data_IF_831484003295
#
_entry.id   IF_831484003295
#
_cell.length_a   1.000
_cell.length_b   1.000
_cell.length_c   1.000
_cell.angle_alpha   90.00
_cell.angle_beta   90.00
_cell.angle_gamma   90.00
#
_symmetry.space_group_name_H-M   'P 1'
#
loop_
_entity.id
_entity.type
_entity.pdbx_description
1 polymer ?
#
# COMPACT_ATOMS: atom_id res chain seq x y z
N UNK A 1 22.53 0.56 24.85
CA UNK A 1 21.14 0.52 25.15
C UNK A 1 20.50 1.37 23.79
N UNK A 2 19.66 0.87 23.27
CA UNK A 2 18.87 0.97 22.14
C UNK A 2 17.71 0.10 21.57
N UNK A 3 17.46 -1.00 22.41
CA UNK A 3 16.56 -2.01 22.19
C UNK A 3 15.13 -1.88 22.83
N UNK A 4 15.34 -1.04 24.23
CA UNK A 4 14.43 -1.08 25.37
C UNK A 4 13.29 -0.80 24.93
N UNK A 5 12.63 -0.32 24.19
CA UNK A 5 11.59 1.02 23.78
C UNK A 5 10.60 0.69 22.87
N UNK A 6 10.16 -0.71 21.54
CA UNK A 6 9.57 -1.20 20.78
C UNK A 6 8.02 -0.63 21.14
N UNK A 7 7.11 0.39 21.23
CA UNK A 7 6.14 -0.17 22.07
C UNK A 7 5.49 -1.17 21.07
N UNK A 8 4.93 -1.79 22.12
CA UNK A 8 4.16 -3.06 20.96
C UNK A 8 3.04 -2.77 20.37
N UNK A 9 3.35 -3.63 18.67
CA UNK A 9 1.82 -3.32 17.86
C UNK A 9 0.56 -3.09 18.52
N UNK A 10 0.08 -1.89 17.78
CA UNK A 10 -1.41 -2.00 18.14
C UNK A 10 -1.78 -3.66 18.01
N UNK A 11 -2.90 -4.20 19.26
CA UNK A 11 -3.40 -5.40 18.87
C UNK A 11 -3.66 -5.86 17.18
N UNK A 12 -4.47 -4.67 16.89
CA UNK A 12 -4.99 -5.26 15.62
C UNK A 12 -4.35 -5.64 14.27
N UNK A 13 -2.45 -5.27 14.78
CA UNK A 13 -1.71 -5.81 13.87
C UNK A 13 -0.83 -6.90 14.23
N UNK A 14 -1.19 -7.51 15.74
CA UNK A 14 -0.29 -8.83 16.23
C UNK A 14 -0.45 -9.83 15.65
N UNK A 15 -2.22 -10.25 15.11
CA UNK A 15 -1.99 -12.01 14.74
C UNK A 15 -2.16 -11.71 13.45
N UNK A 16 -1.51 -11.19 12.70
CA UNK A 16 -1.16 -11.32 11.13
C UNK A 16 -0.60 -12.81 10.75
N UNK A 17 -1.00 -13.60 9.96
CA UNK A 17 -0.11 -14.93 9.64
C UNK A 17 1.34 -14.13 9.14
N UNK A 18 1.40 -13.15 8.59
CA UNK A 18 2.74 -12.39 7.92
C UNK A 18 2.54 -10.96 8.26
N UNK A 19 3.59 -10.36 8.83
CA UNK A 19 4.12 -9.23 9.12
C UNK A 19 3.30 -7.94 7.47
N UNK A 20 2.43 -7.96 6.97
CA UNK A 20 1.89 -7.77 5.63
C UNK A 20 1.56 -6.53 5.35
N UNK A 21 1.12 -5.54 4.95
CA UNK A 21 -0.08 -4.94 4.39
C UNK A 21 0.33 -4.73 3.17
N UNK A 22 -1.14 -5.54 2.70
CA UNK A 22 -1.63 -5.32 1.02
C UNK A 22 -1.71 -3.76 0.83
N UNK A 23 -1.02 -2.56 0.31
CA UNK A 23 -0.87 -1.68 -0.62
C UNK A 23 -2.47 -1.21 -1.12
N UNK A 24 -2.65 -0.37 -1.16
CA UNK A 24 -4.16 0.33 -1.47
C UNK A 24 -3.34 0.44 -3.12
N UNK A 25 -4.16 -0.15 -4.34
CA UNK A 25 -3.36 -0.35 -5.50
C UNK A 25 -4.52 0.61 -6.41
N UNK A 26 -4.77 1.94 -7.08
CA UNK A 26 -5.58 2.57 -7.83
C UNK A 26 -6.24 2.22 -8.66
N UNK A 27 -7.23 1.67 -8.68
CA UNK A 27 -8.32 1.53 -9.87
C UNK A 27 -8.48 -0.40 -9.40
N UNK A 28 -7.07 -0.67 -8.96
CA UNK A 28 -6.74 -2.30 -9.23
C UNK A 28 -7.54 -2.88 -7.80
N UNK A 29 -7.46 -1.99 -6.77
CA UNK A 29 -7.81 -3.12 -4.87
C UNK A 29 -9.48 -2.84 -5.41
N UNK A 30 -9.76 -3.18 -5.08
CA UNK A 30 -11.38 -4.22 -4.86
C UNK A 30 -11.51 -4.80 -3.88
N UNK A 31 -13.39 -4.51 -3.58
CA UNK A 31 -13.36 -6.20 -2.41
C UNK A 31 -12.59 -6.72 -2.37
N UNK A 32 -12.67 -7.71 -4.07
CA UNK A 32 -12.72 -9.03 -4.15
C UNK A 32 -10.58 -9.47 -3.16
N UNK A 33 -10.04 -8.50 -3.94
CA UNK A 33 -9.01 -8.42 -3.52
C UNK A 33 -8.67 -8.13 -2.07
N UNK A 34 -8.98 -7.43 -1.55
CA UNK A 34 -9.03 -6.80 -0.02
C UNK A 34 -9.35 -7.77 0.64
N UNK A 35 -10.73 -8.83 0.07
CA UNK A 35 -11.05 -10.00 1.20
C UNK A 35 -10.21 -11.22 1.16
N UNK A 36 -9.76 -11.34 -0.50
CA UNK A 36 -8.50 -12.56 -0.43
C UNK A 36 -7.36 -12.10 0.28
N UNK A 37 -7.03 -10.97 0.47
CA UNK A 37 -5.59 -10.70 1.50
C UNK A 37 -5.82 -11.23 2.65
N UNK A 38 -7.41 -10.62 3.31
CA UNK A 38 -7.76 -10.50 4.59
C UNK A 38 -8.09 -11.86 5.00
N UNK A 39 -8.51 -12.77 4.25
CA UNK A 39 -8.57 -14.51 4.34
C UNK A 39 -7.46 -14.90 4.46
N UNK A 40 -6.26 -14.63 3.43
CA UNK A 40 -4.94 -14.95 3.62
C UNK A 40 -4.25 -14.83 4.65
N UNK A 41 -4.57 -13.96 5.86
CA UNK A 41 -3.77 -13.72 6.65
C UNK A 41 -3.18 -12.50 6.86
N UNK A 42 -3.05 -11.27 5.76
CA UNK A 42 -2.30 -9.87 5.76
C UNK A 42 -3.59 -8.88 5.47
N UNK A 43 -3.06 -7.71 6.33
CA UNK A 43 -3.79 -6.75 5.65
C UNK A 43 -4.37 -6.68 4.78
N UNK A 44 -5.63 -6.54 4.15
CA UNK A 44 -6.36 -6.60 3.09
C UNK A 44 -6.17 -4.04 2.90
N UNK A 45 -6.11 -3.81 1.93
CA UNK A 45 -6.13 -2.46 1.84
C UNK A 45 -6.93 -1.58 0.22
N UNK A 46 -7.36 -0.91 0.41
CA UNK A 46 -8.06 -0.30 -1.12
C UNK A 46 -7.94 1.22 -0.98
N UNK A 47 -7.71 1.92 -1.91
CA UNK A 47 -8.50 3.47 -1.81
C UNK A 47 -9.81 3.39 -1.78
N UNK A 48 -10.33 4.88 -0.73
CA UNK A 48 -11.68 5.25 -0.77
C UNK A 48 -12.04 5.19 -2.35
N UNK A 49 -11.10 6.60 -2.79
CA UNK A 49 -11.57 6.49 -4.02
C UNK A 49 -11.68 5.82 -5.55
N UNK A 50 -11.76 4.22 -5.06
CA UNK A 50 -11.70 3.33 -5.95
C UNK A 50 -13.21 3.40 -6.62
N UNK A 51 -13.93 3.18 -5.11
CA UNK A 51 -15.38 3.07 -5.19
C UNK A 51 -16.49 4.57 -6.04
N UNK A 52 -16.86 4.20 -7.25
CA UNK A 52 -17.14 4.97 -7.79
C UNK A 52 -18.70 4.57 -8.19
N UNK A 53 -19.56 5.50 -7.99
CA UNK A 53 -19.78 6.52 -7.68
C UNK A 53 -19.35 6.57 -6.40
N UNK A 54 -19.51 7.85 -4.74
CA UNK A 54 -19.12 7.47 -3.74
C UNK A 54 -20.14 6.68 -2.84
N UNK A 55 -21.05 6.38 -3.62
CA UNK A 55 -22.24 5.72 -2.25
C UNK A 55 -21.43 4.03 -2.58
N UNK A 56 -21.02 3.81 -3.68
CA UNK A 56 -20.41 2.57 -3.46
C UNK A 56 -19.58 1.82 -2.56
N UNK A 57 -18.79 3.61 -1.89
CA UNK A 57 -18.29 2.89 -0.50
C UNK A 57 -18.85 2.40 0.56
N UNK A 58 -19.68 2.31 0.69
CA UNK A 58 -20.78 2.08 1.56
C UNK A 58 -21.12 0.43 1.53
N UNK A 59 -21.49 0.41 -0.02
CA UNK A 59 -21.95 -1.28 -0.33
C UNK A 59 -20.71 -1.96 -0.19
N UNK A 60 -19.33 -1.58 -0.52
CA UNK A 60 -17.93 -2.43 -0.68
C UNK A 60 -17.79 -2.65 0.80
N UNK A 61 -17.56 -1.80 1.76
CA UNK A 61 -17.52 -1.65 3.33
C UNK A 61 -18.25 -2.87 4.10
N UNK A 62 -20.23 -2.46 3.42
CA UNK A 62 -20.63 -4.00 3.74
C UNK A 62 -20.74 -5.39 3.56
N UNK A 63 -19.86 -5.16 2.08
CA UNK A 63 -19.46 -6.73 1.55
C UNK A 63 -18.74 -7.28 2.30
N UNK A 64 -17.13 -6.28 2.72
CA UNK A 64 -15.74 -6.78 3.06
C UNK A 64 -16.17 -7.43 4.40
N UNK A 65 -17.10 -6.29 5.09
CA UNK A 65 -17.35 -6.81 6.40
C UNK A 65 -18.13 -8.12 7.10
N UNK A 66 -19.40 -8.28 5.95
CA UNK A 66 -19.55 -9.48 5.94
C UNK A 66 -19.25 -10.73 5.59
N UNK A 67 -18.51 -10.61 4.55
CA UNK A 67 -17.58 -11.89 4.17
C UNK A 67 -16.24 -12.33 5.41
N UNK A 68 -16.14 -11.15 5.53
CA UNK A 68 -15.06 -11.51 6.99
C UNK A 68 -15.69 -12.13 7.88
N UNK A 69 -16.87 -11.51 8.44
CA UNK A 69 -17.22 -11.97 9.58
C UNK A 69 -17.91 -13.57 9.77
N UNK A 70 -18.34 -14.02 8.32
CA UNK A 70 -18.69 -15.49 7.88
C UNK A 70 -17.27 -16.13 7.84
N UNK A 71 -16.39 -15.65 7.28
CA UNK A 71 -14.87 -16.60 7.15
C UNK A 71 -14.46 -16.71 8.86
N UNK A 72 -14.70 -15.79 9.53
CA UNK A 72 -14.20 -16.11 10.92
C UNK A 72 -15.06 -16.71 11.86
N UNK A 73 -16.31 -16.82 11.50
CA UNK A 73 -17.68 -17.73 12.50
C UNK A 73 -17.01 -19.17 11.94
N UNK A 74 -16.88 -19.63 10.39
CA UNK A 74 -16.27 -20.48 10.03
C UNK A 74 -15.43 -20.97 9.90
N UNK A 75 -13.66 -20.24 10.53
CA UNK A 75 -12.71 -20.25 10.53
C UNK A 75 -12.05 -19.66 12.01
N UNK A 76 -12.86 -19.91 13.23
CA UNK A 76 -12.19 -19.40 14.81
C UNK A 76 -10.48 -19.46 14.92
N UNK A 77 -9.84 -20.91 14.68
CA UNK A 77 -8.66 -20.87 14.91
C UNK A 77 -8.00 -19.93 13.49
N UNK A 78 -8.54 -19.74 12.63
CA UNK A 78 -7.37 -19.39 11.15
C UNK A 78 -8.53 -17.68 11.00
N UNK A 79 -8.69 -16.68 11.91
CA UNK A 79 -9.40 -15.42 11.38
C UNK A 79 -8.72 -14.76 10.31
N UNK A 80 -9.74 -13.97 9.55
CA UNK A 80 -9.01 -12.57 8.31
C UNK A 80 -8.54 -11.91 9.39
N UNK A 81 -7.38 -11.15 9.01
CA UNK A 81 -6.50 -10.13 9.09
C UNK A 81 -7.75 -8.84 8.95
N UNK A 82 -7.67 -7.53 9.41
CA UNK A 82 -8.12 -6.81 9.30
C UNK A 82 -7.54 -5.88 8.02
N UNK A 83 -9.07 -5.43 7.30
CA UNK A 83 -8.84 -4.56 6.52
C UNK A 83 -8.40 -2.92 6.98
N UNK A 84 -7.82 -2.40 5.27
CA UNK A 84 -7.71 -0.85 6.02
C UNK A 84 -8.42 -0.16 4.52
N UNK A 85 -8.95 1.01 4.76
CA UNK A 85 -9.06 1.85 3.65
C UNK A 85 -7.85 3.26 3.65
N UNK A 86 -7.76 3.37 2.75
CA UNK A 86 -6.69 4.57 2.33
C UNK A 86 -7.78 6.32 1.82
N UNK A 87 -7.26 6.93 2.74
CA UNK A 87 -7.70 8.49 2.31
C UNK A 87 -6.70 9.15 1.87
N UNK A 88 -7.31 9.51 0.79
CA UNK A 88 -6.19 10.87 0.06
C UNK A 88 -6.46 12.32 0.64
N UNK A 89 -5.61 12.76 1.44
CA UNK A 89 -6.03 13.69 2.40
C UNK A 89 -5.53 15.27 1.39
N UNK A 90 -5.56 14.80 0.08
CA UNK A 90 -5.14 16.40 -0.37
C UNK A 90 -6.40 17.06 -0.78
N UNK A 91 -6.49 18.45 -0.90
CA UNK A 91 -7.42 19.77 -1.07
C UNK A 91 -8.24 19.11 -2.20
N UNK A 92 -7.32 18.46 -3.23
CA UNK A 92 -8.24 18.21 -4.82
C UNK A 92 -9.66 17.30 -4.66
N UNK A 93 -9.32 16.42 -3.06
CA UNK A 93 -10.29 15.35 -2.90
C UNK A 93 -11.74 15.69 -2.16
N UNK A 94 -12.71 16.25 -3.16
CA UNK A 94 -13.69 16.32 -2.68
C UNK A 94 -14.39 15.52 -1.54
N UNK A 95 -13.75 14.32 -1.71
CA UNK A 95 -15.12 12.98 -1.51
C UNK A 95 -14.61 13.20 -0.28
N UNK A 96 -13.41 13.77 0.42
CA UNK A 96 -12.63 13.35 1.77
C UNK A 96 -13.42 13.25 3.08
N UNK A 97 -14.69 14.04 3.55
CA UNK A 97 -15.49 14.22 4.29
C UNK A 97 -16.46 12.70 4.14
N UNK A 98 -16.96 13.00 3.16
CA UNK A 98 -17.99 12.05 2.73
C UNK A 98 -17.70 10.74 3.03
N UNK A 99 -16.72 10.31 2.48
CA UNK A 99 -15.73 8.96 2.30
C UNK A 99 -14.63 8.89 3.66
N UNK A 100 -14.98 9.90 4.71
CA UNK A 100 -14.56 9.34 5.89
C UNK A 100 -15.58 9.17 6.81
N UNK A 101 -16.64 10.35 6.51
CA UNK A 101 -18.43 9.53 7.18
C UNK A 101 -18.30 8.16 6.96
N UNK A 102 -18.50 7.67 6.19
CA UNK A 102 -18.88 6.09 5.57
C UNK A 102 -17.79 5.34 6.36
N UNK A 103 -16.33 5.29 6.63
CA UNK A 103 -15.24 4.71 7.22
C UNK A 103 -15.98 4.67 9.00
N UNK A 104 -16.00 6.12 9.25
CA UNK A 104 -16.85 5.50 10.62
C UNK A 104 -18.21 5.15 10.95
N UNK A 105 -19.06 5.30 9.87
CA UNK A 105 -20.37 4.46 10.21
C UNK A 105 -19.51 2.74 10.12
N UNK A 106 -18.89 2.33 9.38
CA UNK A 106 -18.52 0.90 9.60
C UNK A 106 -17.50 0.52 10.43
N UNK A 107 -16.61 1.46 10.98
CA UNK A 107 -15.87 1.70 12.07
C UNK A 107 -14.66 1.03 11.39
N UNK A 108 -13.98 1.74 10.31
CA UNK A 108 -12.89 1.23 9.69
C UNK A 108 -11.94 0.90 10.70
N UNK A 109 -11.21 -0.13 11.05
CA UNK A 109 -10.24 -0.77 11.47
C UNK A 109 -9.04 0.13 11.66
N UNK A 110 -8.62 0.23 10.19
CA UNK A 110 -7.27 1.06 9.61
C UNK A 110 -7.19 1.65 8.89
N UNK A 111 -7.28 3.38 8.91
CA UNK A 111 -7.29 4.02 8.10
C UNK A 111 -5.84 4.77 7.30
N UNK A 112 -5.24 4.50 6.05
CA UNK A 112 -4.38 4.93 5.93
C UNK A 112 -4.32 6.13 5.07
N UNK A 113 -3.37 7.19 5.58
CA UNK A 113 -3.50 8.74 4.81
C UNK A 113 -2.11 8.73 4.10
N UNK A 114 -2.72 9.07 2.64
CA UNK A 114 -1.59 9.90 1.84
C UNK A 114 -1.85 11.60 1.55
N UNK A 115 -0.69 12.20 1.15
CA UNK A 115 -0.40 13.45 0.16
C UNK A 115 -1.09 14.64 1.51
N UNK A 116 -0.86 14.13 2.87
CA UNK A 116 -1.18 15.23 3.83
C UNK A 116 -1.83 15.10 5.10
N UNK A 117 -1.21 15.52 6.05
CA UNK A 117 -1.68 14.88 7.52
C UNK A 117 -2.64 15.91 8.14
N UNK A 118 -3.43 15.29 8.17
CA UNK A 118 -4.91 16.02 9.23
C UNK A 118 -4.80 15.51 10.74
N UNK A 119 -4.93 16.60 11.28
CA UNK A 119 -5.33 16.07 13.17
C UNK A 119 -6.67 15.85 13.12
N UNK A 120 -7.41 16.65 12.84
CA UNK A 120 -9.40 16.71 12.97
C UNK A 120 -9.60 15.28 12.08
N UNK A 121 -8.87 15.07 11.53
CA UNK A 121 -8.97 13.34 10.62
C UNK A 121 -8.53 12.45 11.16
N UNK A 122 -7.69 12.21 12.14
CA UNK A 122 -6.79 11.29 12.95
C UNK A 122 -7.63 11.03 14.25
N UNK A 123 -8.26 12.65 14.94
CA UNK A 123 -9.33 12.38 16.44
C UNK A 123 -10.49 11.83 15.43
N UNK A 124 -11.08 11.47 14.75
CA UNK A 124 -12.05 11.27 13.76
C UNK A 124 -12.58 10.13 14.05
N UNK A 125 -10.91 9.36 13.09
CA UNK A 125 -10.51 7.76 12.92
C UNK A 125 -10.34 6.84 14.92
N UNK A 126 -9.61 7.98 15.55
CA UNK A 126 -9.39 7.54 17.12
C UNK A 126 -10.86 6.90 17.90
N UNK A 127 -12.19 8.12 17.19
CA UNK A 127 -13.15 8.07 18.22
C UNK A 127 -14.30 7.43 17.75
N UNK A 128 -13.81 6.57 16.98
CA UNK A 128 -14.82 5.01 16.28
C UNK A 128 -13.70 3.59 16.40
N UNK A 129 -12.33 4.10 17.03
CA UNK A 129 -11.76 3.16 17.64
C UNK A 129 -10.48 2.30 16.66
N UNK A 130 -10.60 3.02 15.60
CA UNK A 130 -9.57 2.65 14.03
C UNK A 130 -8.32 3.60 14.84
N UNK A 131 -7.56 3.49 14.02
CA UNK A 131 -5.85 3.59 13.79
C UNK A 131 -5.56 4.16 13.11
N UNK A 132 -4.63 4.84 12.49
CA UNK A 132 -3.98 5.89 11.28
C UNK A 132 -2.72 5.43 11.00
N UNK A 133 -2.50 5.37 9.88
CA UNK A 133 -1.42 4.40 9.25
C UNK A 133 -0.85 5.86 8.22
N UNK A 134 0.38 6.65 8.37
CA UNK A 134 0.24 7.76 7.55
C UNK A 134 1.95 7.32 6.44
N UNK A 135 1.43 7.50 5.37
CA UNK A 135 2.84 7.13 4.19
C UNK A 135 3.71 8.78 4.05
N UNK A 136 5.00 8.55 3.88
CA UNK A 136 5.95 9.12 4.41
C UNK A 136 7.24 8.96 3.86
N UNK A 137 7.94 9.60 2.92
CA UNK A 137 8.73 9.47 2.13
C UNK A 137 10.38 10.12 2.37
N UNK A 138 10.27 11.15 4.09
CA UNK A 138 11.52 11.50 4.29
C UNK A 138 11.23 11.66 5.98
N UNK A 139 11.76 12.09 6.82
CA UNK A 139 11.72 12.38 8.18
C UNK A 139 10.90 13.10 8.61
N UNK A 140 11.02 14.38 7.92
CA UNK A 140 10.55 15.59 8.12
C UNK A 140 9.08 15.17 7.85
N UNK A 141 8.29 14.50 6.56
CA UNK A 141 7.25 14.26 6.84
C UNK A 141 6.36 13.11 7.90
N UNK A 142 7.60 12.15 8.12
CA UNK A 142 7.05 11.36 9.36
C UNK A 142 7.08 12.17 10.84
N UNK A 143 7.61 12.84 11.38
CA UNK A 143 7.79 14.17 12.57
C UNK A 143 6.26 14.45 12.02
N UNK A 144 6.15 15.08 10.92
CA UNK A 144 4.69 15.99 10.62
C UNK A 144 3.27 15.09 11.01
N UNK A 145 3.50 14.01 10.34
CA UNK A 145 2.59 13.04 10.65
C UNK A 145 2.22 12.41 12.14
N UNK A 146 3.48 12.23 12.94
CA UNK A 146 3.36 11.69 14.37
C UNK A 146 2.47 13.37 15.10
N UNK A 147 3.13 14.44 14.56
CA UNK A 147 2.84 15.88 15.49
C UNK A 147 1.46 15.90 15.55
N UNK A 148 0.74 15.49 13.87
CA UNK A 148 -0.89 15.56 13.93
C UNK A 148 -1.55 14.32 14.20
N UNK A 149 -0.75 13.50 14.95
CA UNK A 149 -1.79 12.21 16.23
C UNK A 149 -1.47 11.14 14.90
N UNK A 150 -0.83 10.42 13.98
CA UNK A 150 -0.96 9.73 13.47
C UNK A 150 -0.22 8.36 14.22
N UNK A 151 -1.18 6.94 14.21
CA UNK A 151 -0.21 5.79 15.24
C UNK A 151 0.54 5.23 14.71
N UNK A 152 1.18 4.97 13.23
CA UNK A 152 1.87 4.71 12.18
C UNK A 152 2.29 4.92 11.57
N UNK A 153 3.39 4.93 10.95
CA UNK A 153 4.27 5.55 9.79
C UNK A 153 4.51 4.28 8.51
N UNK A 154 3.86 4.42 7.29
CA UNK A 154 4.29 3.85 6.42
C UNK A 154 5.67 4.36 5.33
N UNK A 155 6.78 3.98 6.11
CA UNK A 155 8.01 4.48 4.75
C UNK A 155 7.77 4.11 4.06
N UNK A 156 7.72 5.00 2.60
CA UNK A 156 7.44 5.01 1.21
C UNK A 156 8.53 5.22 0.33
N UNK A 157 10.32 4.07 0.22
CA UNK A 157 11.11 4.13 0.03
C UNK A 157 11.33 4.27 -1.40
N UNK A 158 12.68 4.21 -1.63
CA UNK A 158 12.78 3.98 -3.13
C UNK A 158 12.61 2.61 -3.58
N UNK A 159 11.93 2.53 -4.79
CA UNK A 159 11.13 0.99 -5.44
C UNK A 159 10.04 0.70 -4.80
N UNK A 160 9.50 2.07 -4.22
CA UNK A 160 8.39 1.30 -4.59
C UNK A 160 7.13 1.85 -5.80
N UNK A 161 6.05 1.11 -5.72
CA UNK A 161 5.26 1.66 -7.26
C UNK A 161 4.32 2.56 -6.73
N UNK A 162 3.81 3.37 -7.24
CA UNK A 162 3.64 4.29 -7.67
C UNK A 162 4.10 5.78 -7.09
N UNK A 163 3.98 6.26 -6.53
CA UNK A 163 4.25 7.90 -6.05
C UNK A 163 5.42 6.84 -5.02
N UNK A 164 6.18 7.47 -5.19
CA UNK A 164 7.79 7.05 -4.04
C UNK A 164 8.41 7.93 -3.84
N UNK A 165 9.62 7.85 -2.76
CA UNK A 165 10.23 8.34 -1.95
C UNK A 165 12.15 7.95 -3.07
N UNK A 166 12.78 9.09 -2.66
CA UNK A 166 14.12 8.59 -3.45
C UNK A 166 14.94 7.75 -2.36
N UNK A 167 14.37 7.94 -1.13
CA UNK A 167 15.58 7.54 -0.53
C UNK A 167 15.69 5.86 -0.40
N UNK A 168 16.77 5.69 0.21
CA UNK A 168 17.14 3.91 0.36
C UNK A 168 16.09 3.62 1.42
N UNK A 169 15.75 2.33 1.56
CA UNK A 169 14.97 2.16 2.48
C UNK A 169 15.85 1.36 3.82
N UNK A 170 16.97 1.21 3.58
CA UNK A 170 18.37 1.33 4.53
C UNK A 170 18.35 2.46 5.03
N UNK A 171 18.03 3.58 4.64
CA UNK A 171 18.35 5.18 5.65
C UNK A 171 17.20 5.49 5.96
N UNK A 172 16.17 5.34 5.66
CA UNK A 172 14.87 6.12 5.89
C UNK A 172 14.61 5.20 7.18
N UNK A 173 14.51 3.52 7.24
CA UNK A 173 14.16 3.25 8.80
C UNK A 173 15.17 3.42 9.36
N UNK A 174 16.29 3.65 9.53
CA UNK A 174 16.87 3.58 10.28
C UNK A 174 17.06 5.32 11.17
N UNK A 175 16.54 5.97 10.45
CA UNK A 175 16.46 7.10 10.70
C UNK A 175 14.87 8.08 11.52
N UNK A 176 14.11 7.25 10.93
CA UNK A 176 12.98 7.17 11.88
C UNK A 176 12.77 6.34 13.01
N UNK A 177 13.80 5.48 13.25
CA UNK A 177 14.11 4.57 14.33
C UNK A 177 14.59 4.85 15.25
N UNK A 178 15.32 6.39 14.94
CA UNK A 178 16.19 7.34 16.36
C UNK A 178 15.22 7.57 16.99
N UNK A 179 14.17 7.61 16.63
CA UNK A 179 12.92 8.63 17.39
C UNK A 179 11.76 8.22 17.44
N UNK A 180 11.18 7.32 16.39
CA UNK A 180 9.77 6.97 16.67
C UNK A 180 9.81 5.27 16.93
N UNK A 181 9.02 4.72 17.76
CA UNK A 181 9.25 3.83 18.40
C UNK A 181 7.44 3.36 17.82
N UNK A 182 6.28 4.07 17.35
CA UNK A 182 5.65 3.35 16.90
C UNK A 182 5.53 2.36 15.42
N UNK A 183 4.61 1.80 15.43
CA UNK A 183 4.55 0.86 14.08
C UNK A 183 5.00 1.59 12.87
N UNK A 184 5.73 0.82 12.83
CA UNK A 184 6.17 1.49 10.81
C UNK A 184 6.39 0.12 9.77
N UNK A 185 5.86 0.74 8.87
CA UNK A 185 5.53 -0.24 7.71
C UNK A 185 6.93 0.06 6.32
N UNK A 186 7.18 -0.72 5.94
CA UNK A 186 8.17 -0.41 4.74
C UNK A 186 7.69 -0.64 3.62
N UNK A 187 7.62 0.43 2.59
CA UNK A 187 7.21 -0.23 1.42
C UNK A 187 8.42 0.57 0.23
N UNK A 188 8.87 -0.58 -0.34
CA UNK A 188 9.96 -0.36 -1.66
C UNK A 188 10.02 -2.08 -2.30
N UNK A 189 10.43 -2.44 -2.79
CA UNK A 189 11.20 -2.84 -3.59
C UNK A 189 10.88 -4.43 -2.88
N UNK A 190 9.79 -4.58 -1.90
CA UNK A 190 9.41 -5.84 -1.38
C UNK A 190 8.68 -7.33 -2.18
N UNK A 191 8.84 -8.05 -2.76
CA UNK A 191 8.09 -8.77 -3.26
C UNK A 191 8.23 -10.58 -2.74
N UNK A 192 9.08 -10.73 -2.07
CA UNK A 192 9.29 -12.13 -1.39
C UNK A 192 9.43 -12.08 -0.14
N UNK A 193 9.14 -13.35 0.25
CA UNK A 193 9.34 -13.72 1.82
C UNK A 193 10.81 -13.14 2.48
N UNK A 194 11.71 -13.54 2.01
CA UNK A 194 12.83 -13.33 2.26
C UNK A 194 13.25 -11.44 2.89
N UNK A 195 12.32 -10.76 1.41
CA UNK A 195 12.37 -9.08 1.35
C UNK A 195 11.63 -8.49 2.84
N UNK A 196 10.56 -9.35 2.89
CA UNK A 196 9.52 -9.21 4.25
C UNK A 196 10.28 -9.15 5.68
N UNK A 197 11.44 -10.38 5.88
CA UNK A 197 12.18 -11.03 6.91
C UNK A 197 13.59 -9.56 6.82
N UNK A 198 13.87 -9.26 5.48
CA UNK A 198 14.62 -8.26 5.60
C UNK A 198 14.10 -6.71 6.03
N UNK A 199 13.14 -6.57 5.47
CA UNK A 199 12.12 -5.12 6.34
C UNK A 199 12.23 -5.22 7.26
N UNK A 200 11.87 -6.32 8.55
CA UNK A 200 11.96 -6.55 9.75
C UNK A 200 13.26 -6.35 10.22
N UNK A 201 14.46 -7.07 9.42
CA UNK A 201 15.95 -6.65 10.31
C UNK A 201 16.29 -5.87 10.09
N UNK A 202 15.72 -4.43 9.73
CA UNK A 202 15.77 -3.34 9.04
C UNK A 202 15.44 -2.69 10.65
N UNK A 203 14.26 -2.78 11.15
CA UNK A 203 13.58 -1.95 12.20
C UNK A 203 11.94 -1.81 11.51
N UNK A 204 11.57 -2.10 10.68
CA UNK A 204 10.13 -2.23 10.42
C UNK A 204 9.69 -3.12 11.34
N UNK A 205 8.56 -3.00 11.52
CA UNK A 205 7.35 -3.80 11.85
C UNK A 205 6.73 -4.22 10.86
N UNK A 206 6.16 -4.57 9.67
CA UNK A 206 5.54 -4.71 8.80
C UNK A 206 6.59 -4.03 6.89
N UNK A 207 5.51 -4.97 6.46
CA UNK A 207 5.99 -4.52 4.97
C UNK A 207 4.99 -4.14 4.45
N UNK A 208 4.64 -3.33 3.58
CA UNK A 208 3.97 -2.67 2.43
C UNK A 208 4.15 -3.15 1.34
N UNK A 209 3.10 -4.10 0.54
CA UNK A 209 3.36 -4.53 -0.75
C UNK A 209 2.37 -4.23 -1.78
N UNK A 210 3.05 -4.10 -2.80
CA UNK A 210 1.36 -3.56 -3.65
C UNK A 210 1.83 -3.97 -5.20
N UNK A 211 3.21 -4.33 -5.83
CA UNK A 211 3.25 -4.63 -6.95
C UNK A 211 3.15 -6.85 -7.15
N UNK A 212 3.18 -7.28 -6.12
CA UNK A 212 3.08 -9.03 -6.22
C UNK A 212 1.85 -8.92 -6.55
N UNK A 213 0.75 -7.83 -5.87
CA UNK A 213 -0.65 -8.08 -5.70
C UNK A 213 -1.29 -7.88 -7.10
N UNK A 214 -0.92 -6.70 -7.94
CA UNK A 214 -1.18 -6.57 -9.19
C UNK A 214 -1.32 -8.04 -10.09
N UNK A 215 -0.49 -8.71 -9.91
CA UNK A 215 0.10 -10.05 -10.62
C UNK A 215 -0.50 -11.26 -10.01
N UNK A 216 -2.07 -10.86 -9.37
CA UNK A 216 -3.04 -11.41 -8.60
C UNK A 216 -4.62 -11.97 -9.76
N UNK A 217 -5.19 -13.10 -9.34
CA UNK A 217 -6.75 -13.25 -9.83
C UNK A 217 -7.46 -12.24 -9.65
N UNK A 218 -7.73 -12.01 -8.32
CA UNK A 218 -8.93 -11.55 -7.40
C UNK A 218 -8.24 -9.77 -7.93
N UNK A 219 -6.97 -9.47 -8.22
CA UNK A 219 -6.76 -7.79 -8.90
C UNK A 219 -7.62 -7.41 -10.00
N UNK A 220 -8.09 -5.93 -9.82
CA UNK A 220 -9.01 -5.48 -11.02
C UNK A 220 -7.86 -4.48 -11.91
N UNK A 221 -7.07 -5.65 -12.73
CA UNK A 221 -6.64 -5.40 -13.01
C UNK A 221 -6.54 -5.85 -14.57
N UNK A 222 -6.37 -4.69 -15.76
CA UNK A 222 -6.21 -5.86 -17.55
C UNK A 222 -5.19 -6.89 -17.23
N UNK A 223 -5.55 -7.77 -18.18
CA UNK A 223 -4.68 -9.20 -18.19
C UNK A 223 -2.99 -8.63 -18.97
N UNK A 224 -3.32 -7.55 -19.70
CA UNK A 224 -1.96 -6.50 -20.25
C UNK A 224 -1.04 -6.18 -19.16
N UNK A 225 -1.89 -5.64 -18.17
CA UNK A 225 -0.86 -5.24 -17.06
C UNK A 225 -0.02 -6.12 -16.11
N UNK A 226 -1.31 -7.55 -15.56
CA UNK A 226 -0.84 -8.69 -14.80
C UNK A 226 0.50 -9.16 -15.73
N UNK A 227 0.32 -9.74 -17.14
CA UNK A 227 1.72 -10.06 -17.68
C UNK A 227 2.70 -9.18 -17.80
N UNK A 228 2.60 -8.12 -17.82
CA UNK A 228 3.78 -6.93 -18.14
C UNK A 228 4.78 -7.08 -16.53
N UNK A 229 3.54 -7.03 -15.30
CA UNK A 229 4.18 -7.33 -14.43
C UNK A 229 4.84 -8.25 -14.16
N UNK A 230 4.97 -9.53 -14.83
CA UNK A 230 5.34 -10.93 -14.69
C UNK A 230 6.38 -10.69 -15.68
N UNK A 231 6.74 -10.22 -16.86
CA UNK A 231 7.24 -9.82 -18.25
C UNK A 231 8.67 -9.56 -17.95
N UNK A 232 8.41 -8.16 -16.34
CA UNK A 232 9.43 -6.93 -16.26
C UNK A 232 10.52 -7.40 -15.18
N UNK A 233 11.45 -6.81 -15.17
CA UNK A 233 12.12 -6.89 -13.98
C UNK A 233 12.63 -4.88 -13.77
N UNK A 234 13.34 -5.35 -12.67
CA UNK A 234 13.54 -3.86 -11.88
C UNK A 234 14.49 -2.90 -12.95
N UNK A 235 14.87 -2.96 -13.80
CA UNK A 235 15.57 -2.29 -14.87
C UNK A 235 14.40 -1.37 -15.74
N UNK A 236 13.17 -2.30 -15.87
CA UNK A 236 11.66 -2.00 -16.68
C UNK A 236 11.28 -0.81 -15.98
N UNK A 237 11.37 -0.35 -14.40
CA UNK A 237 10.98 0.55 -13.66
C UNK A 237 11.25 1.98 -14.44
N UNK A 238 10.18 2.75 -14.44
CA UNK A 238 11.05 4.25 -15.21
C UNK A 238 10.34 5.39 -13.78
N UNK A 239 11.12 6.43 -12.82
CA UNK A 239 10.75 7.15 -11.94
C UNK A 239 10.49 8.21 -12.86
N UNK A 240 9.29 8.64 -12.99
CA UNK A 240 8.85 10.22 -13.74
C UNK A 240 8.11 10.94 -13.10
N UNK A 241 8.14 12.11 -13.01
CA UNK A 241 6.84 13.43 -11.90
C UNK A 241 6.04 13.51 -13.42
N UNK A 242 6.43 13.17 -14.35
CA UNK A 242 5.47 13.66 -15.98
C UNK A 242 3.74 13.46 -15.86
N UNK A 243 3.09 12.08 -15.46
CA UNK A 243 2.37 11.80 -15.17
C UNK A 243 0.71 12.34 -13.92
N UNK A 244 1.56 13.00 -13.00
CA UNK A 244 1.06 13.25 -11.83
C UNK A 244 1.66 14.38 -11.65
N UNK A 245 2.59 15.05 -11.85
CA UNK A 245 3.10 15.91 -10.83
C UNK A 245 3.58 16.16 -10.12
N UNK A 246 3.82 14.53 -9.50
CA UNK A 246 4.74 13.78 -8.27
C UNK A 246 5.62 12.71 -8.65
N UNK A 247 6.61 12.28 -8.23
CA UNK A 247 7.92 11.22 -8.80
C UNK A 247 7.12 9.88 -8.38
N UNK A 248 6.92 9.29 -9.74
CA UNK A 248 6.84 7.62 -9.00
C UNK A 248 7.27 6.74 -9.98
N UNK A 249 7.04 5.64 -9.63
CA UNK A 249 7.97 3.98 -10.48
C UNK A 249 6.55 4.10 -11.19
N UNK A 250 7.01 3.92 -12.47
CA UNK A 250 6.14 3.53 -13.93
C UNK A 250 6.57 2.16 -14.93
N UNK A 251 5.80 1.42 -14.92
CA UNK A 251 6.62 0.29 -16.20
C UNK A 251 6.65 0.83 -17.18
N UNK A 252 7.83 0.56 -18.15
CA UNK A 252 8.51 0.84 -19.31
C UNK A 252 7.52 0.54 -20.41
N UNK A 253 7.26 -0.66 -20.20
CA UNK A 253 6.00 -1.32 -21.46
C UNK A 253 4.65 -0.14 -21.42
N UNK A 254 4.51 -0.15 -20.40
CA UNK A 254 2.93 0.72 -20.55
C UNK A 254 3.36 2.35 -20.97
N UNK A 255 4.37 3.21 -20.66
CA UNK A 255 4.68 4.30 -21.43
C UNK A 255 5.02 4.12 -22.93
N UNK A 256 5.96 3.20 -23.22
CA UNK A 256 6.10 2.52 -24.65
C UNK A 256 4.64 2.41 -25.24
N UNK A 257 3.96 1.74 -24.46
CA UNK A 257 2.46 1.48 -25.53
C UNK A 257 1.51 2.67 -25.43
N UNK A 258 1.74 3.99 -24.85
CA UNK A 258 1.21 5.02 -25.07
C UNK A 258 2.26 6.04 -25.96
N UNK A 259 3.12 6.06 -26.80
CA UNK A 259 3.84 6.04 -27.68
C UNK A 259 4.16 7.38 -27.49
N UNK A 260 5.33 7.22 -25.82
CA UNK A 260 6.55 7.93 -25.47
C UNK A 260 7.56 7.51 -25.24
N UNK A 261 8.48 8.04 -25.54
CA UNK A 261 10.06 7.40 -25.06
C UNK A 261 10.33 7.72 -23.62
N UNK A 262 10.56 6.68 -22.64
CA UNK A 262 11.15 6.47 -21.25
C UNK A 262 12.29 6.80 -21.13
N UNK A 263 12.88 6.85 -22.15
CA UNK A 263 14.59 7.87 -21.61
C UNK A 263 14.74 9.13 -21.98
N UNK A 264 13.37 9.75 -22.65
CA UNK A 264 13.17 10.87 -22.92
C UNK A 264 12.38 12.11 -22.77
N UNK A 265 11.65 11.30 -21.09
CA UNK A 265 10.61 11.87 -20.63
C UNK A 265 10.72 13.63 -20.34
N UNK A 266 9.78 14.08 -20.22
CA UNK A 266 9.91 15.39 -20.23
C UNK A 266 9.45 15.79 -18.12
N UNK A 267 10.03 16.98 -17.69
CA UNK A 267 9.72 16.44 -16.22
C UNK A 267 7.84 17.52 -16.23
N UNK A 268 7.17 16.55 -15.34
CA UNK A 268 6.16 17.28 -14.97
C UNK A 268 5.79 18.51 -14.22
N UNK A 269 4.78 18.69 -14.27
CA UNK A 269 4.77 20.56 -13.69
C UNK A 269 3.69 19.98 -12.70
N UNK A 270 4.26 20.33 -10.91
CA UNK A 270 3.55 20.06 -10.01
C UNK A 270 1.23 21.15 -9.75
N UNK A 271 1.89 22.03 -10.29
CA UNK A 271 0.50 22.51 -10.80
C UNK A 271 -0.80 21.57 -11.37
N UNK A 272 -0.12 20.45 -12.07
CA UNK A 272 -1.52 20.04 -12.59
C UNK A 272 -1.51 18.67 -12.37
N UNK A 273 -1.78 18.32 -10.83
CA UNK A 273 -1.87 17.33 -9.83
C UNK A 273 -3.40 17.17 -10.04
N UNK A 274 -3.68 16.26 -10.85
CA UNK A 274 -5.06 15.42 -10.85
C UNK A 274 -5.11 14.02 -10.90
N UNK A 275 -6.33 13.95 -9.44
CA UNK A 275 -6.31 12.72 -9.00
C UNK A 275 -7.24 12.06 -9.92
N UNK A 276 -8.00 12.40 -10.96
CA UNK A 276 -8.63 11.46 -11.97
C UNK A 276 -9.45 12.24 -12.42
N UNK A 277 -10.34 13.41 -12.92
CA UNK A 277 -11.24 14.25 -13.26
C UNK A 277 -10.81 14.62 -14.90
N UNK A 278 -9.51 13.97 -15.27
CA UNK A 278 -9.21 15.16 -16.56
C UNK A 278 -9.62 14.40 -17.95
N UNK A 279 -10.97 15.22 -18.25
CA UNK A 279 -10.80 15.01 -19.63
C UNK A 279 -10.21 15.50 -21.12
N UNK A 280 -9.29 14.51 -21.11
CA UNK A 280 -8.06 15.13 -21.88
C UNK A 280 -7.58 14.02 -23.03
N UNK A 281 -7.31 14.07 -23.77
CA UNK A 281 -6.25 12.83 -25.35
C UNK A 281 -5.46 12.71 -24.77
N UNK A 282 -4.67 13.42 -23.46
CA UNK A 282 -3.55 12.16 -23.03
C UNK A 282 -3.70 11.26 -22.24
N UNK A 283 -2.80 10.04 -22.36
CA UNK A 283 -2.83 9.13 -21.79
C UNK A 283 -2.64 9.13 -19.90
N UNK A 284 -3.76 8.98 -19.27
CA UNK A 284 -4.28 9.13 -18.20
C UNK A 284 -3.33 8.04 -17.42
N UNK A 285 -2.94 8.85 -16.04
CA UNK A 285 -2.19 8.22 -14.96
C UNK A 285 -2.87 6.99 -14.70
N UNK A 286 -2.77 5.91 -14.17
CA UNK A 286 -3.32 4.83 -13.53
C UNK A 286 -3.84 3.97 -14.39
N UNK A 287 -4.53 4.04 -15.33
CA UNK A 287 -5.35 3.76 -16.30
C UNK A 287 -4.56 2.82 -17.51
N UNK A 288 -3.85 4.13 -18.42
CA UNK A 288 -2.62 3.83 -19.44
C UNK A 288 -1.74 3.61 -18.98
N UNK A 289 -0.72 4.31 -18.21
CA UNK A 289 0.44 4.78 -17.42
C UNK A 289 0.50 3.91 -16.12
N UNK A 290 0.68 2.24 -16.02
CA UNK A 290 0.96 1.71 -14.79
C UNK A 290 2.19 1.66 -13.90
N UNK A 291 1.46 1.95 -13.04
CA UNK A 291 2.52 1.83 -11.69
C UNK A 291 2.84 0.77 -11.49
N UNK A 292 4.56 0.88 -10.75
CA UNK A 292 5.25 -0.36 -10.55
C UNK A 292 6.13 -0.30 -9.55
N UNK A 293 6.56 -1.24 -8.31
CA UNK A 293 8.21 -1.00 -7.64
C UNK A 293 8.90 -2.20 -8.66
N UNK A 294 10.34 -2.10 -7.94
CA UNK A 294 11.22 -2.34 -8.45
C UNK A 294 11.47 -3.86 -7.75
N UNK A 295 10.65 -4.43 -7.25
CA UNK A 295 10.67 -5.72 -6.51
C UNK A 295 9.90 -6.35 -7.34
N UNK A 296 9.21 -6.58 -8.90
CA UNK A 296 8.70 -7.13 -9.94
C UNK A 296 9.47 -8.25 -10.41
N UNK A 297 10.81 -8.05 -10.67
CA UNK A 297 11.44 -9.27 -11.06
C UNK A 297 11.46 -10.55 -10.12
N UNK A 298 11.08 -10.43 -8.82
CA UNK A 298 10.81 -11.61 -8.41
C UNK A 298 9.37 -12.41 -8.78
N UNK A 299 8.29 -11.63 -9.20
CA UNK A 299 6.85 -12.55 -9.56
C UNK A 299 6.89 -13.03 -11.19
N UNK A 300 7.23 -13.81 -10.78
CA UNK A 300 7.03 -15.14 -12.30
C UNK A 300 5.69 -15.66 -12.79
N UNK A 301 4.54 -15.68 -12.11
CA UNK A 301 3.36 -16.08 -12.62
C UNK A 301 2.12 -15.48 -12.07
N UNK A 302 1.22 -15.31 -12.06
CA UNK A 302 -0.38 -15.12 -11.98
C UNK A 302 -0.49 -16.03 -11.34
N UNK A 303 -0.87 -15.63 -9.94
CA UNK A 303 -1.52 -16.71 -8.80
C UNK A 303 -2.79 -15.67 -8.24
N UNK A 304 -3.25 -16.75 -7.34
CA UNK A 304 -4.50 -16.72 -6.52
C UNK A 304 -3.57 -15.23 -5.25
N UNK A 305 -4.22 -14.84 -4.44
CA UNK A 305 -3.63 -13.90 -3.21
C UNK A 305 -3.35 -15.26 -2.15
N UNK A 306 -4.49 -16.32 -1.72
CA UNK A 306 -3.46 -16.96 -1.08
C UNK A 306 -2.39 -17.86 -1.38
N UNK A 307 -2.05 -18.47 -2.99
CA UNK A 307 -1.22 -19.06 -3.19
C UNK A 307 -0.01 -17.90 -3.60
N UNK A 308 -0.28 -16.60 -3.30
CA UNK A 308 0.94 -15.56 -2.98
C UNK A 308 1.75 -15.69 -2.11
N UNK A 309 0.62 -15.73 -0.66
CA UNK A 309 0.74 -15.23 0.38
C UNK A 309 1.52 -17.08 1.15
N UNK A 310 0.74 -17.64 0.86
CA UNK A 310 1.51 -19.27 1.29
C UNK A 310 3.36 -19.32 0.71
N UNK A 311 3.24 -18.80 -0.50
CA UNK A 311 4.96 -18.68 -1.15
C UNK A 311 6.01 -17.98 0.04
N UNK A 312 5.02 -16.42 -0.27
CA UNK A 312 5.88 -15.47 1.24
C UNK A 312 6.21 -16.21 2.36
N UNK A 313 5.06 -16.98 2.61
CA UNK A 313 5.29 -17.77 4.07
C UNK A 313 6.44 -18.84 4.07
N UNK A 314 6.73 -19.34 3.36
CA UNK A 314 7.14 -20.76 2.87
C UNK A 314 8.82 -19.90 2.61
N UNK A 315 8.71 -19.03 1.98
CA UNK A 315 10.26 -17.94 1.63
C UNK A 315 10.64 -17.52 3.02
N UNK A 316 9.33 -16.74 3.58
CA UNK A 316 10.12 -16.08 5.05
C UNK A 316 10.44 -17.07 6.29
N UNK A 317 9.74 -18.20 6.58
CA UNK A 317 10.07 -19.69 7.05
C UNK A 317 11.51 -19.56 6.41
N UNK A 318 11.95 -19.58 5.53
CA UNK A 318 13.15 -20.50 5.00
C UNK A 318 13.99 -19.45 5.56
N UNK A 319 14.12 -18.35 5.13
CA UNK A 319 15.00 -17.27 4.96
C UNK A 319 15.35 -17.09 6.92
N UNK A 320 14.23 -17.05 7.80
CA UNK A 320 14.95 -17.33 9.12
C UNK A 320 15.88 -18.44 9.63
N UNK A 321 15.63 -19.67 9.28
CA UNK A 321 15.94 -20.69 9.16
C UNK A 321 17.28 -20.57 8.91
N UNK A 322 17.59 -19.89 7.79
CA UNK A 322 19.00 -19.87 7.44
C UNK A 322 19.31 -18.97 8.05
N UNK A 323 19.09 -18.00 8.39
CA UNK A 323 19.28 -16.67 9.60
C UNK A 323 19.60 -17.28 10.79
N UNK A 324 18.71 -17.85 11.48
CA UNK A 324 18.83 -18.70 12.89
C UNK A 324 20.41 -19.12 13.12
N UNK A 325 20.86 -18.73 13.64
CA UNK A 325 22.14 -18.62 14.39
C UNK A 325 22.31 -19.58 15.66
#
# INVERSE_FOLDING_TARGET
MRYETYMTLPAILQNLRLPIIGSPLFIISGPELVIAQCKAGIVGSFPALNARPQAELDEWLHRITEELSAWNRANPDRPAAPFAVNQIVHRSNERLEADLATCAKWQVPIVITSLGAREDLNTAVHGWGGITLHDVIDDRFARKAVEKGADGLIAVAAGAGGHAGRLSPFALIQEIRQWFAGPLALSGSIATGDAVLAALAMGADLAYIGSPFIATTEANADGAYKDSIVASKAADIVYSNLFTGVHGNYLRSSIVASGMDPDNLPEGDLKTMDFGTGNGSKPKAWKDIWGSGQGIGAVTEIESVASRVDRMEREYRAARARLAV
#
